data_IF_608829588949
#
_entry.id   IF_608829588949
#
_cell.length_a   1.000
_cell.length_b   1.000
_cell.length_c   1.000
_cell.angle_alpha   90.00
_cell.angle_beta   90.00
_cell.angle_gamma   90.00
#
_symmetry.space_group_name_H-M   'P 1'
#
loop_
_entity.id
_entity.type
_entity.pdbx_description
1 polymer ?
#
# COMPACT_ATOMS: atom_id res chain seq x y z
N UNK A 1 -9.67 -82.36 43.08
CA UNK A 1 -11.17 -82.34 43.34
C UNK A 1 -11.67 -81.44 43.65
N UNK A 2 -12.97 -81.05 42.62
CA UNK A 2 -14.11 -80.78 42.53
C UNK A 2 -13.44 -79.25 42.07
N UNK A 3 -14.26 -78.50 40.71
CA UNK A 3 -15.52 -78.58 40.09
C UNK A 3 -16.03 -77.34 40.74
N UNK A 4 -16.46 -76.16 40.13
CA UNK A 4 -17.40 -75.36 39.70
C UNK A 4 -17.92 -74.49 39.22
N UNK A 5 -18.07 -73.91 37.72
CA UNK A 5 -18.19 -73.20 37.18
C UNK A 5 -19.47 -72.14 37.70
N UNK A 6 -19.81 -71.06 37.49
CA UNK A 6 -21.38 -70.38 37.17
C UNK A 6 -21.14 -68.38 37.62
N UNK A 7 -20.68 -67.82 36.70
CA UNK A 7 -21.73 -67.53 35.06
C UNK A 7 -22.76 -66.46 35.76
N UNK A 8 -22.78 -65.24 35.72
CA UNK A 8 -23.45 -63.93 35.34
C UNK A 8 -24.14 -63.41 36.96
N UNK A 9 -24.68 -62.55 36.95
CA UNK A 9 -24.96 -61.73 36.10
C UNK A 9 -24.98 -60.03 36.34
N UNK A 10 -24.66 -58.75 36.40
CA UNK A 10 -24.21 -57.57 36.41
C UNK A 10 -26.30 -57.16 37.06
N UNK A 11 -25.79 -55.67 37.65
CA UNK A 11 -26.59 -55.00 37.96
C UNK A 11 -26.14 -54.04 38.61
N UNK A 12 -25.89 -52.47 37.35
CA UNK A 12 -24.84 -51.09 37.54
C UNK A 12 -26.49 -50.30 37.27
N UNK A 13 -26.93 -49.80 38.19
CA UNK A 13 -27.59 -48.79 38.38
C UNK A 13 -27.14 -47.78 37.55
N UNK A 14 -28.00 -47.41 36.39
CA UNK A 14 -28.09 -46.03 36.02
C UNK A 14 -28.72 -45.25 35.87
N UNK A 15 -28.56 -43.80 36.46
CA UNK A 15 -29.18 -42.31 36.18
C UNK A 15 -29.20 -41.61 35.02
N UNK A 16 -30.26 -41.57 34.40
CA UNK A 16 -30.96 -41.02 33.20
C UNK A 16 -31.15 -39.74 33.38
N UNK A 17 -29.72 -38.81 32.91
CA UNK A 17 -30.32 -37.72 32.68
C UNK A 17 -30.81 -36.98 30.75
N UNK A 18 -31.44 -36.18 30.91
CA UNK A 18 -32.05 -35.83 29.40
C UNK A 18 -31.02 -35.21 29.11
N UNK A 19 -30.64 -35.47 27.61
CA UNK A 19 -29.11 -35.03 26.49
C UNK A 19 -30.26 -34.00 25.86
N UNK A 20 -29.58 -32.79 25.94
CA UNK A 20 -30.09 -31.97 25.03
C UNK A 20 -29.42 -32.24 23.57
N UNK A 21 -30.06 -32.10 22.38
CA UNK A 21 -30.24 -32.49 20.85
C UNK A 21 -29.12 -31.18 21.09
N UNK A 22 -28.18 -31.25 20.59
CA UNK A 22 -27.35 -30.07 19.89
C UNK A 22 -27.62 -30.59 18.19
N UNK A 23 -28.33 -29.58 17.21
CA UNK A 23 -28.31 -29.17 16.36
C UNK A 23 -27.32 -28.09 15.43
N UNK A 24 -26.25 -28.82 15.40
CA UNK A 24 -24.61 -28.36 14.75
C UNK A 24 -23.97 -28.58 13.89
N UNK A 25 -23.99 -30.22 13.88
CA UNK A 25 -22.48 -30.65 13.41
C UNK A 25 -22.07 -31.23 12.27
N UNK A 26 -23.53 -31.29 11.23
CA UNK A 26 -23.63 -31.77 9.96
C UNK A 26 -23.54 -31.13 8.65
N UNK A 27 -23.41 -29.78 8.65
CA UNK A 27 -23.31 -29.13 7.62
C UNK A 27 -21.42 -29.06 7.16
N UNK A 28 -20.22 -29.53 7.95
CA UNK A 28 -19.17 -29.15 7.29
C UNK A 28 -18.65 -30.30 6.61
N UNK A 29 -19.22 -31.92 7.24
CA UNK A 29 -18.89 -32.76 6.50
C UNK A 29 -18.91 -33.04 5.22
N UNK A 30 -20.44 -32.46 4.55
CA UNK A 30 -20.69 -32.36 3.16
C UNK A 30 -20.20 -31.89 2.01
N UNK A 31 -19.55 -30.56 2.96
CA UNK A 31 -18.29 -29.51 1.87
C UNK A 31 -16.82 -30.19 1.98
N UNK A 32 -16.25 -30.81 3.10
CA UNK A 32 -15.13 -31.55 2.91
C UNK A 32 -15.31 -32.87 2.06
N UNK A 33 -16.87 -33.52 1.77
CA UNK A 33 -16.40 -34.82 0.90
C UNK A 33 -16.81 -34.02 -0.56
N UNK A 34 -16.69 -32.90 -0.83
CA UNK A 34 -17.48 -32.00 -2.34
C UNK A 34 -16.40 -31.53 -2.58
N UNK A 35 -15.34 -31.17 -1.47
CA UNK A 35 -13.50 -30.28 -1.81
C UNK A 35 -12.68 -31.42 -2.27
N UNK A 36 -12.81 -32.73 -1.73
CA UNK A 36 -12.25 -33.47 -2.43
C UNK A 36 -12.61 -34.77 -3.41
N UNK A 37 -13.81 -34.55 -4.02
CA UNK A 37 -14.11 -34.67 -5.63
C UNK A 37 -13.96 -33.84 -6.29
N UNK A 38 -13.93 -32.20 -6.11
CA UNK A 38 -13.45 -30.89 -7.16
C UNK A 38 -11.94 -31.13 -7.26
N UNK A 39 -10.88 -31.81 -6.03
CA UNK A 39 -9.55 -32.06 -5.78
C UNK A 39 -9.03 -33.09 -7.07
N UNK A 40 -10.00 -33.82 -6.94
CA UNK A 40 -10.00 -35.26 -8.24
C UNK A 40 -10.36 -34.64 -9.55
N UNK A 41 -11.07 -33.90 -9.95
CA UNK A 41 -11.63 -33.09 -10.98
C UNK A 41 -10.45 -32.49 -11.43
N UNK A 42 -10.12 -31.20 -10.63
CA UNK A 42 -8.85 -30.52 -10.89
C UNK A 42 -7.54 -31.44 -11.40
N UNK A 43 -7.47 -32.46 -10.65
CA UNK A 43 -6.00 -33.34 -10.98
C UNK A 43 -6.11 -33.68 -12.61
N UNK A 44 -7.59 -34.47 -12.79
CA UNK A 44 -7.72 -34.73 -14.07
C UNK A 44 -7.61 -34.04 -14.65
N UNK A 45 -8.28 -32.39 -15.18
CA UNK A 45 -8.22 -31.36 -15.71
C UNK A 45 -6.72 -31.12 -15.80
N UNK A 46 -6.13 -30.81 -14.77
CA UNK A 46 -4.35 -30.57 -15.12
C UNK A 46 -3.62 -31.58 -15.78
N UNK A 47 -3.93 -32.50 -15.68
CA UNK A 47 -3.31 -34.19 -16.23
C UNK A 47 -3.74 -33.74 -18.19
N UNK A 48 -4.85 -34.09 -18.21
CA UNK A 48 -5.79 -33.74 -19.44
C UNK A 48 -5.17 -32.51 -20.51
N UNK A 49 -5.04 -31.19 -20.00
CA UNK A 49 -4.40 -30.16 -20.68
C UNK A 49 -2.58 -30.56 -20.71
N UNK A 50 -2.10 -31.24 -19.81
CA UNK A 50 -0.80 -31.38 -19.85
C UNK A 50 -0.42 -32.75 -21.51
N UNK A 51 -1.13 -33.24 -21.38
CA UNK A 51 -1.12 -34.08 -22.60
C UNK A 51 -1.02 -33.36 -24.38
N UNK A 52 -0.72 -31.88 -24.10
CA UNK A 52 -0.78 -31.07 -25.46
C UNK A 52 0.68 -30.25 -25.72
N UNK A 53 1.26 -30.18 -24.51
CA UNK A 53 1.90 -28.83 -24.28
C UNK A 53 3.71 -29.09 -25.23
N UNK A 54 3.22 -28.18 -26.45
CA UNK A 54 4.55 -28.22 -27.11
C UNK A 54 5.71 -27.67 -25.81
N UNK A 55 7.02 -28.48 -26.73
CA UNK A 55 8.24 -28.42 -25.52
C UNK A 55 8.84 -26.47 -25.52
N UNK A 56 7.79 -25.95 -26.10
CA UNK A 56 8.35 -24.31 -25.65
C UNK A 56 7.49 -23.69 -24.55
N UNK A 57 6.98 -24.24 -23.82
CA UNK A 57 6.06 -23.81 -22.46
C UNK A 57 7.27 -23.68 -21.33
N UNK A 58 7.83 -24.39 -21.27
CA UNK A 58 9.31 -25.38 -20.08
C UNK A 58 9.71 -23.34 -20.45
N UNK A 59 10.29 -23.13 -20.99
CA UNK A 59 11.11 -21.99 -21.19
C UNK A 59 10.14 -20.54 -21.10
N UNK A 60 8.64 -20.09 -21.17
CA UNK A 60 7.94 -19.33 -21.29
C UNK A 60 7.75 -19.23 -18.93
N UNK A 61 8.27 -20.29 -18.27
CA UNK A 61 7.90 -20.54 -17.13
C UNK A 61 9.47 -20.09 -16.67
N UNK A 62 10.15 -20.29 -16.61
CA UNK A 62 12.06 -20.46 -16.32
C UNK A 62 11.77 -18.78 -16.96
N UNK A 63 11.50 -18.04 -17.94
CA UNK A 63 11.36 -16.75 -18.08
C UNK A 63 10.53 -15.78 -17.01
N UNK A 64 9.68 -16.35 -16.58
CA UNK A 64 8.46 -15.62 -15.90
C UNK A 64 9.46 -15.28 -14.47
N UNK A 65 9.97 -17.27 -14.13
CA UNK A 65 10.68 -17.22 -12.86
C UNK A 65 11.70 -16.06 -12.79
N UNK A 66 12.78 -16.10 -13.75
CA UNK A 66 13.66 -14.80 -13.95
C UNK A 66 13.33 -13.60 -13.96
N UNK A 67 12.17 -12.98 -14.24
CA UNK A 67 11.43 -11.95 -14.58
C UNK A 67 11.07 -11.98 -12.91
N UNK A 68 10.32 -13.00 -12.26
CA UNK A 68 9.91 -12.75 -10.93
C UNK A 68 10.64 -12.54 -9.73
N UNK A 69 12.41 -13.24 -9.97
CA UNK A 69 13.68 -12.64 -8.96
C UNK A 69 13.63 -11.70 -9.45
N UNK A 70 14.08 -11.08 -10.80
CA UNK A 70 14.45 -9.56 -11.19
C UNK A 70 13.85 -8.59 -9.92
N UNK A 71 12.13 -8.44 -10.53
CA UNK A 71 11.22 -8.08 -9.56
C UNK A 71 11.67 -7.81 -8.25
N UNK A 72 11.75 -9.17 -7.73
CA UNK A 72 11.57 -9.30 -6.35
C UNK A 72 13.18 -8.19 -5.81
N UNK A 73 13.67 -9.03 -6.40
CA UNK A 73 15.79 -7.70 -6.26
C UNK A 73 15.29 -6.81 -6.34
N UNK A 74 14.48 -5.95 -7.42
CA UNK A 74 14.46 -4.47 -7.42
C UNK A 74 13.27 -4.03 -6.43
N UNK A 75 12.55 -5.18 -6.19
CA UNK A 75 11.57 -4.63 -5.10
C UNK A 75 12.28 -4.47 -3.73
N UNK A 76 13.00 -5.45 -3.19
CA UNK A 76 14.22 -5.19 -2.02
C UNK A 76 14.93 -4.40 -1.84
N UNK A 77 15.54 -3.89 -3.63
CA UNK A 77 16.31 -2.39 -3.47
C UNK A 77 15.79 -1.16 -3.71
N UNK A 78 14.51 -0.81 -4.03
CA UNK A 78 13.47 0.12 -3.36
C UNK A 78 13.05 0.34 -2.20
N UNK A 79 12.54 -1.43 -1.23
CA UNK A 79 12.68 -1.09 -0.33
C UNK A 79 13.83 -0.66 0.83
N UNK A 80 15.12 -1.06 0.27
CA UNK A 80 16.21 -0.68 1.06
C UNK A 80 16.05 0.66 1.26
N UNK A 81 16.12 1.53 -0.22
CA UNK A 81 15.98 2.84 -0.22
C UNK A 81 15.09 3.73 0.40
N UNK A 82 13.73 3.14 0.76
CA UNK A 82 13.11 3.81 1.49
C UNK A 82 13.10 3.54 2.21
N UNK A 83 13.21 2.34 3.21
CA UNK A 83 13.95 2.39 4.58
C UNK A 83 15.59 3.55 5.15
N UNK A 84 16.38 3.47 4.39
CA UNK A 84 16.76 4.95 3.92
C UNK A 84 16.40 6.10 3.83
N UNK A 85 15.70 6.80 3.04
CA UNK A 85 14.71 7.62 2.97
C UNK A 85 13.90 8.01 4.32
N UNK A 86 13.11 7.23 4.42
CA UNK A 86 12.59 7.40 5.75
C UNK A 86 13.70 7.32 7.88
N UNK A 87 14.52 6.54 7.45
CA UNK A 87 15.78 6.85 8.26
C UNK A 87 16.06 8.54 8.31
N UNK A 88 16.44 8.80 7.07
CA UNK A 88 16.94 10.08 6.96
C UNK A 88 16.32 11.30 7.58
N UNK A 89 14.88 11.05 7.17
CA UNK A 89 13.47 11.72 7.61
C UNK A 89 13.46 12.25 8.87
N UNK A 90 13.86 10.93 9.77
CA UNK A 90 14.50 10.75 11.18
C UNK A 90 14.95 11.88 11.81
N UNK A 91 16.00 11.49 11.23
CA UNK A 91 17.23 12.31 11.23
C UNK A 91 17.24 14.15 11.14
N UNK A 92 16.44 14.52 10.16
CA UNK A 92 16.26 15.90 9.34
C UNK A 92 15.32 16.12 10.57
N UNK A 93 14.33 15.49 10.72
CA UNK A 93 13.18 16.11 12.54
C UNK A 93 14.02 16.25 13.79
N UNK A 94 15.13 15.73 14.04
CA UNK A 94 15.63 15.69 15.19
C UNK A 94 16.60 16.74 15.42
N UNK A 95 17.15 16.80 13.67
CA UNK A 95 18.38 18.23 13.95
C UNK A 95 16.59 19.41 14.03
N UNK A 96 15.69 19.67 13.58
CA UNK A 96 15.24 21.04 13.30
C UNK A 96 14.37 21.01 14.69
N UNK A 97 14.00 19.99 15.52
CA UNK A 97 13.64 20.36 17.16
C UNK A 97 15.08 20.76 18.18
N UNK A 98 16.11 19.81 17.52
CA UNK A 98 17.28 20.79 18.02
C UNK A 98 17.42 22.23 18.27
N UNK A 99 17.40 22.73 16.31
CA UNK A 99 17.08 23.92 16.49
C UNK A 99 16.22 24.73 16.97
N UNK A 100 15.19 25.00 17.06
CA UNK A 100 13.90 25.03 17.73
C UNK A 100 13.82 25.09 19.51
N UNK A 101 14.64 24.36 20.05
CA UNK A 101 14.98 24.01 21.45
C UNK A 101 16.08 25.34 21.93
N UNK A 102 17.29 25.27 21.06
CA UNK A 102 18.20 26.20 20.97
C UNK A 102 17.23 27.75 20.96
N UNK A 103 16.88 28.17 19.67
CA UNK A 103 15.79 29.35 19.77
C UNK A 103 15.08 29.60 20.62
N UNK A 104 14.45 28.76 21.21
CA UNK A 104 13.71 28.87 22.36
C UNK A 104 14.76 29.30 23.75
N UNK A 105 15.93 28.65 23.67
CA UNK A 105 17.27 28.78 24.83
C UNK A 105 17.87 30.27 24.49
N UNK A 106 17.56 30.36 23.29
CA UNK A 106 18.40 31.71 22.99
C UNK A 106 16.68 33.24 23.37
N UNK A 107 15.77 33.08 23.01
CA UNK A 107 14.59 33.92 23.38
C UNK A 107 14.39 33.56 24.99
N UNK A 108 14.83 32.60 25.91
CA UNK A 108 15.01 32.51 27.25
C UNK A 108 16.01 33.62 27.96
N UNK A 109 16.64 34.64 26.96
CA UNK A 109 17.99 35.22 27.57
C UNK A 109 18.96 34.92 27.79
N UNK A 110 19.55 33.71 27.44
CA UNK A 110 21.21 33.80 27.46
C UNK A 110 21.98 34.36 26.39
N UNK A 111 23.03 34.99 26.79
CA UNK A 111 23.43 35.80 25.35
C UNK A 111 24.27 34.63 24.79
N UNK A 112 24.26 34.46 23.09
CA UNK A 112 25.10 33.75 22.15
C UNK A 112 25.69 34.77 21.22
N UNK A 113 27.51 34.79 21.83
CA UNK A 113 28.20 35.75 21.25
C UNK A 113 28.89 34.91 20.26
N UNK A 114 28.01 35.52 18.82
CA UNK A 114 28.93 34.76 17.44
C UNK A 114 27.87 34.93 16.33
N UNK A 115 28.04 36.35 15.77
CA UNK A 115 28.26 36.49 14.44
C UNK A 115 27.35 36.12 13.22
N UNK A 116 27.90 37.78 12.80
CA UNK A 116 27.47 38.14 11.31
C UNK A 116 26.55 37.85 10.63
N UNK A 117 25.18 38.23 10.75
CA UNK A 117 23.88 38.17 9.89
C UNK A 117 24.00 39.45 8.96
N UNK A 118 24.79 38.98 8.10
CA UNK A 118 25.10 40.25 6.44
C UNK A 118 23.76 40.18 5.97
N UNK A 119 22.64 41.45 5.98
CA UNK A 119 21.51 41.46 5.16
C UNK A 119 22.37 40.97 3.43
N UNK A 120 21.64 40.63 3.32
CA UNK A 120 22.07 40.09 1.70
C UNK A 120 21.27 40.87 0.99
N UNK A 121 21.47 41.96 0.32
CA UNK A 121 20.41 43.14 -0.66
C UNK A 121 19.87 42.05 -1.75
N UNK A 122 18.40 41.96 -2.00
CA UNK A 122 17.77 41.36 -2.73
C UNK A 122 18.54 42.47 -3.94
N UNK A 123 19.36 42.37 -4.93
CA UNK A 123 18.92 42.47 -5.86
C UNK A 123 18.24 42.05 -7.15
N UNK A 124 17.07 42.76 -7.52
CA UNK A 124 16.42 42.72 -8.95
C UNK A 124 17.07 41.71 -9.88
N UNK A 125 16.70 40.83 -10.20
CA UNK A 125 17.03 40.80 -11.56
C UNK A 125 16.80 41.17 -12.60
N UNK A 126 17.23 42.16 -13.76
CA UNK A 126 16.30 42.50 -14.29
C UNK A 126 16.82 41.94 -15.78
N UNK A 127 16.28 40.65 -15.68
CA UNK A 127 16.61 39.97 -17.45
C UNK A 127 15.95 40.66 -19.05
N UNK A 128 17.11 40.87 -19.47
CA UNK A 128 17.13 41.76 -20.73
C UNK A 128 15.23 40.91 -21.82
N UNK A 129 14.63 41.58 -22.42
CA UNK A 129 13.38 41.31 -22.93
C UNK A 129 13.73 41.34 -24.33
N UNK A 130 13.67 39.72 -24.64
CA UNK A 130 13.84 39.75 -26.54
C UNK A 130 13.29 40.54 -27.27
N UNK A 131 13.58 41.34 -28.12
CA UNK A 131 12.41 42.04 -29.47
C UNK A 131 12.27 41.40 -30.34
N UNK A 132 12.91 40.23 -30.10
CA UNK A 132 12.66 39.54 -31.44
C UNK A 132 12.26 38.05 -31.36
N UNK A 133 11.48 37.74 -30.63
CA UNK A 133 10.95 36.08 -30.58
C UNK A 133 10.29 36.02 -31.93
N UNK A 134 10.13 35.07 -33.28
CA UNK A 134 9.44 34.96 -34.04
C UNK A 134 7.79 34.47 -33.64
N UNK A 135 6.62 35.74 -34.49
CA UNK A 135 5.37 35.76 -33.90
C UNK A 135 5.34 33.56 -34.36
N UNK A 136 4.55 33.36 -32.94
CA UNK A 136 3.87 32.24 -33.45
C UNK A 136 3.11 31.73 -34.38
N UNK A 137 2.77 31.41 -35.27
CA UNK A 137 1.78 30.97 -36.17
C UNK A 137 0.43 30.53 -35.05
N UNK A 138 -0.24 31.46 -34.74
CA UNK A 138 -1.62 31.43 -34.66
C UNK A 138 -2.26 30.92 -35.51
N UNK A 139 -2.58 29.14 -35.27
CA UNK A 139 -3.30 28.76 -36.36
C UNK A 139 -4.82 29.03 -36.25
N UNK A 140 -4.95 30.71 -36.74
CA UNK A 140 -6.46 31.42 -37.20
C UNK A 140 -7.05 29.79 -38.07
N UNK A 141 -7.30 28.94 -37.58
CA UNK A 141 -8.73 27.78 -38.19
C UNK A 141 -9.10 26.32 -37.24
N UNK A 142 -9.60 27.12 -36.38
CA UNK A 142 -10.63 25.85 -35.56
C UNK A 142 -11.74 26.68 -35.42
N UNK A 143 -12.74 26.51 -36.05
CA UNK A 143 -14.11 27.23 -35.86
C UNK A 143 -14.10 26.07 -34.66
N UNK A 144 -15.12 26.19 -33.59
CA UNK A 144 -15.22 25.58 -32.01
C UNK A 144 -16.48 24.16 -32.56
N UNK A 145 -16.53 23.75 -33.30
CA UNK A 145 -17.23 22.59 -33.44
C UNK A 145 -17.29 21.96 -34.67
N UNK A 146 -15.52 21.62 -35.13
CA UNK A 146 -15.22 20.29 -35.80
C UNK A 146 -14.29 19.50 -35.12
N UNK A 147 -14.10 19.65 -33.99
CA UNK A 147 -13.31 18.80 -33.34
C UNK A 147 -14.65 17.70 -32.70
N UNK A 148 -15.16 16.27 -33.19
CA UNK A 148 -15.67 15.62 -32.31
C UNK A 148 -14.31 15.11 -31.45
N UNK A 149 -14.91 15.33 -30.13
CA UNK A 149 -14.31 14.70 -29.20
C UNK A 149 -13.45 13.32 -29.49
N UNK A 150 -12.08 13.73 -29.27
CA UNK A 150 -10.89 12.86 -29.45
C UNK A 150 -11.23 12.04 -28.30
N UNK A 151 -11.79 10.93 -28.58
CA UNK A 151 -11.77 9.75 -27.01
C UNK A 151 -10.75 9.66 -26.25
N UNK A 152 -10.64 10.76 -25.50
CA UNK A 152 -9.55 10.74 -24.95
C UNK A 152 -10.14 9.97 -23.59
N UNK A 153 -9.00 9.44 -22.83
CA UNK A 153 -9.83 8.53 -22.27
C UNK A 153 -10.04 9.19 -20.81
N UNK A 154 -10.97 9.50 -20.54
CA UNK A 154 -11.53 10.50 -19.36
C UNK A 154 -10.59 9.69 -17.73
N UNK A 155 -10.03 10.99 -17.38
CA UNK A 155 -8.89 10.17 -16.04
C UNK A 155 -10.17 9.99 -15.18
N UNK A 156 -10.83 11.07 -14.97
CA UNK A 156 -11.99 10.33 -14.38
C UNK A 156 -13.23 9.19 -14.70
N UNK A 157 -13.20 8.21 -15.36
CA UNK A 157 -13.74 7.44 -15.63
C UNK A 157 -12.92 6.16 -15.52
N UNK A 158 -11.44 6.17 -15.85
CA UNK A 158 -10.60 5.10 -15.89
C UNK A 158 -10.16 5.39 -14.31
N UNK A 159 -10.47 6.08 -13.24
CA UNK A 159 -10.26 6.00 -11.86
C UNK A 159 -11.93 5.42 -11.28
N UNK A 160 -12.59 6.12 -11.62
CA UNK A 160 -13.95 5.27 -11.21
C UNK A 160 -13.75 3.71 -11.27
N UNK A 161 -13.49 3.27 -12.58
CA UNK A 161 -13.81 2.13 -12.86
C UNK A 161 -12.78 1.11 -12.35
N UNK A 162 -11.16 2.08 -11.74
CA UNK A 162 -10.43 1.37 -11.02
C UNK A 162 -11.09 0.85 -9.63
N UNK A 163 -11.43 2.03 -9.21
CA UNK A 163 -12.54 1.59 -7.72
C UNK A 163 -13.16 0.91 -7.71
N UNK A 164 -14.71 1.03 -8.85
CA UNK A 164 -15.49 -0.28 -9.03
C UNK A 164 -14.37 -1.82 -8.95
N UNK A 165 -13.56 -2.01 -9.95
CA UNK A 165 -12.66 -3.27 -9.58
C UNK A 165 -12.42 -3.69 -8.67
N UNK A 166 -11.62 -2.44 -7.59
CA UNK A 166 -11.34 -2.59 -6.57
C UNK A 166 -12.66 -2.72 -5.80
N UNK A 167 -13.71 -2.71 -5.59
CA UNK A 167 -14.65 -2.88 -4.43
C UNK A 167 -15.24 -4.48 -4.91
N UNK A 168 -15.30 -4.75 -6.15
CA UNK A 168 -15.45 -6.14 -6.85
C UNK A 168 -14.11 -7.04 -6.13
N UNK A 169 -13.08 -6.83 -5.59
CA UNK A 169 -11.95 -7.77 -5.38
C UNK A 169 -11.32 -7.97 -6.58
N UNK A 170 -11.85 -7.81 -7.98
CA UNK A 170 -10.74 -7.69 -9.37
C UNK A 170 -9.84 -6.50 -9.04
N UNK A 171 -8.61 -7.07 -8.28
CA UNK A 171 -7.45 -6.20 -8.07
C UNK A 171 -6.06 -5.76 -9.30
N UNK A 172 -6.61 -6.99 -10.48
CA UNK A 172 -5.89 -6.91 -11.53
C UNK A 172 -6.12 -5.83 -12.16
N UNK A 173 -7.70 -5.69 -12.45
CA UNK A 173 -8.29 -4.54 -13.26
C UNK A 173 -7.86 -3.25 -12.44
N UNK A 174 -8.18 -2.97 -11.28
CA UNK A 174 -7.69 -2.00 -10.49
C UNK A 174 -6.15 -1.89 -10.49
N UNK A 175 -5.47 -2.48 -10.63
CA UNK A 175 -3.86 -2.31 -10.87
C UNK A 175 -3.98 -1.72 -11.89
N UNK A 176 -4.64 -2.01 -12.91
CA UNK A 176 -4.07 -1.30 -14.95
C UNK A 176 -4.87 0.02 -14.91
N UNK A 177 -5.91 -0.15 -13.90
CA UNK A 177 -6.14 1.41 -13.89
C UNK A 177 -6.06 2.29 -13.55
N UNK A 178 -5.41 2.35 -12.26
CA UNK A 178 -4.52 3.20 -11.26
C UNK A 178 -2.99 3.10 -12.26
N UNK A 179 -2.66 2.25 -12.79
CA UNK A 179 -1.32 2.52 -13.19
C UNK A 179 -1.76 3.45 -14.50
N UNK A 180 -2.50 3.31 -15.23
CA UNK A 180 -2.93 4.00 -16.81
C UNK A 180 -2.67 5.37 -16.15
N UNK A 181 -3.57 5.94 -14.83
CA UNK A 181 -4.15 7.18 -14.41
C UNK A 181 -2.32 7.77 -14.14
N UNK A 182 -1.65 7.13 -13.76
CA UNK A 182 -0.34 7.26 -13.29
C UNK A 182 1.23 7.91 -14.18
N UNK A 183 0.63 6.56 -15.45
CA UNK A 183 1.59 6.59 -16.56
C UNK A 183 1.27 7.83 -17.58
N UNK A 184 -0.39 8.36 -17.65
CA UNK A 184 -0.67 9.24 -19.08
C UNK A 184 -0.96 10.41 -18.42
N UNK A 185 -1.68 10.57 -17.02
CA UNK A 185 -2.60 11.54 -16.27
C UNK A 185 -1.51 11.96 -15.10
N UNK A 186 0.05 11.61 -15.12
CA UNK A 186 0.99 11.56 -14.02
C UNK A 186 0.83 13.42 -13.13
N UNK A 187 0.22 14.29 -14.18
CA UNK A 187 0.05 15.70 -13.06
C UNK A 187 -1.13 16.24 -12.48
N UNK A 188 -2.37 15.50 -13.36
CA UNK A 188 -3.57 15.60 -13.08
C UNK A 188 -4.22 15.28 -11.31
N UNK A 189 -4.86 16.09 -11.15
CA UNK A 189 -5.41 16.11 -9.67
C UNK A 189 -5.69 14.84 -8.93
N UNK A 190 -6.43 13.69 -9.88
CA UNK A 190 -6.43 11.99 -9.31
C UNK A 190 -5.13 11.55 -9.27
N UNK A 191 -3.88 11.95 -9.68
CA UNK A 191 -2.61 11.51 -9.61
C UNK A 191 -2.26 11.03 -8.50
N UNK A 192 -2.62 11.67 -7.26
CA UNK A 192 -2.41 11.69 -5.80
C UNK A 192 -3.47 10.65 -5.24
N UNK A 193 -4.50 10.57 -5.48
CA UNK A 193 -5.48 9.68 -5.18
C UNK A 193 -5.71 8.02 -5.72
N UNK A 194 -4.64 8.29 -7.44
CA UNK A 194 -4.69 6.55 -7.84
C UNK A 194 -3.41 6.39 -7.29
N UNK A 195 -2.04 7.05 -6.61
CA UNK A 195 -1.19 6.47 -6.06
C UNK A 195 -1.35 5.90 -4.91
N UNK A 196 -2.20 5.89 -3.86
CA UNK A 196 -2.96 6.01 -3.07
C UNK A 196 -3.67 4.46 -2.96
N UNK A 197 -4.55 4.53 -3.88
CA UNK A 197 -5.43 3.28 -4.38
C UNK A 197 -4.68 2.47 -4.89
N UNK A 198 -3.56 2.65 -5.92
CA UNK A 198 -2.68 1.65 -6.20
C UNK A 198 -1.75 0.96 -5.10
N UNK A 199 -1.65 1.54 -3.76
CA UNK A 199 -1.11 1.11 -2.45
C UNK A 199 -2.24 -0.02 -1.75
N UNK A 200 -3.24 0.87 -2.06
CA UNK A 200 -4.60 -0.10 -0.93
C UNK A 200 -4.55 -1.28 -1.91
N UNK A 201 -4.60 -1.21 -3.36
CA UNK A 201 -4.86 -2.69 -4.48
C UNK A 201 -3.46 -3.81 -3.68
N UNK A 202 -2.68 -3.48 -3.34
CA UNK A 202 -1.11 -4.13 -3.47
C UNK A 202 -0.99 -4.47 -1.77
N UNK A 203 -1.92 -3.64 -0.66
CA UNK A 203 -2.20 -4.04 0.41
C UNK A 203 -3.04 -5.29 1.20
N UNK A 204 -4.10 -4.43 0.14
CA UNK A 204 -5.41 -5.99 0.17
C UNK A 204 -5.02 -7.15 -0.57
N UNK A 205 -3.73 -7.24 -1.54
CA UNK A 205 -3.32 -8.75 -2.12
C UNK A 205 -2.32 -8.98 -0.73
N UNK A 206 -2.04 -8.48 0.31
CA UNK A 206 -1.21 -8.56 1.34
C UNK A 206 0.57 -8.46 0.98
N UNK A 207 0.63 -7.87 -0.31
CA UNK A 207 1.99 -7.70 -1.32
C UNK A 207 2.61 -6.24 -0.47
N UNK A 208 2.61 -6.41 0.76
CA UNK A 208 3.40 -5.11 1.77
C UNK A 208 4.39 -4.74 1.29
N UNK A 209 5.29 -5.11 0.50
CA UNK A 209 6.62 -4.86 -0.10
C UNK A 209 5.64 -3.80 -1.76
N UNK A 210 5.11 -4.16 -2.32
CA UNK A 210 4.48 -3.41 -3.09
C UNK A 210 3.55 -2.25 -2.90
N UNK A 211 2.67 -2.67 -1.95
CA UNK A 211 2.42 -1.35 -0.59
C UNK A 211 3.18 -0.28 -0.38
N UNK A 212 4.15 -0.83 0.07
CA UNK A 212 5.32 0.02 0.66
C UNK A 212 5.67 1.05 -0.22
N UNK A 213 6.44 0.76 -1.32
CA UNK A 213 6.57 1.47 -2.26
C UNK A 213 5.58 2.38 -3.31
N UNK A 214 4.56 1.99 -2.78
CA UNK A 214 3.72 2.78 -3.88
C UNK A 214 2.97 3.62 -2.75
N UNK A 215 3.00 3.34 -1.40
CA UNK A 215 2.71 4.72 -0.57
C UNK A 215 3.74 5.54 -0.05
N UNK A 216 4.86 5.13 -0.47
CA UNK A 216 6.49 5.82 -0.34
C UNK A 216 6.28 6.64 -1.45
N UNK A 217 6.05 6.31 -3.04
CA UNK A 217 5.45 7.20 -4.16
C UNK A 217 4.57 8.01 -3.65
N UNK A 218 3.40 7.92 -3.23
CA UNK A 218 2.58 8.75 -2.65
C UNK A 218 2.57 10.36 -2.03
N UNK A 219 3.38 9.51 -1.02
CA UNK A 219 4.43 10.40 0.06
C UNK A 219 5.11 11.42 -0.13
N UNK A 220 6.27 10.89 -1.12
CA UNK A 220 7.12 11.70 -1.57
C UNK A 220 6.76 12.79 -3.09
N UNK A 221 5.87 12.40 -3.75
CA UNK A 221 5.21 12.60 -4.96
C UNK A 221 4.21 13.84 -4.19
N UNK A 222 3.46 13.43 -3.99
CA UNK A 222 2.28 14.08 -3.57
C UNK A 222 1.80 14.18 -2.71
N UNK A 223 3.03 14.82 -1.37
CA UNK A 223 2.76 14.97 -0.08
C UNK A 223 2.05 16.09 0.05
N UNK A 224 1.62 17.15 -0.38
CA UNK A 224 1.01 18.56 -0.36
C UNK A 224 -0.68 18.60 -0.94
N UNK A 225 -0.68 16.71 -1.39
CA UNK A 225 -2.43 16.45 -1.86
C UNK A 225 -2.60 16.12 -1.15
N UNK A 226 -4.32 15.73 -0.83
CA UNK A 226 -5.46 15.29 -0.59
C UNK A 226 -5.50 13.88 0.14
N UNK A 227 -4.51 13.24 -0.20
CA UNK A 227 -3.42 11.81 0.39
C UNK A 227 -2.49 11.58 0.94
N UNK A 228 -1.55 12.70 0.82
CA UNK A 228 0.06 12.63 1.50
C UNK A 228 -0.10 12.11 2.72
N UNK A 229 -1.38 12.48 3.49
CA UNK A 229 -0.79 11.85 5.43
C UNK A 229 -0.78 10.57 5.52
N UNK A 230 -2.71 10.01 4.70
CA UNK A 230 -2.89 9.10 4.50
C UNK A 230 -2.00 8.04 3.78
N UNK A 231 -1.17 8.50 3.08
CA UNK A 231 -0.31 7.61 2.11
C UNK A 231 1.25 7.46 3.20
N UNK A 232 1.34 8.28 3.57
CA UNK A 232 2.33 8.08 5.20
C UNK A 232 1.92 7.31 6.39
N UNK A 233 0.98 7.47 6.73
CA UNK A 233 0.42 6.03 7.68
C UNK A 233 0.31 4.89 6.87
N UNK A 234 -0.16 4.97 5.54
CA UNK A 234 -0.19 3.16 4.92
C UNK A 234 1.48 3.01 5.16
N UNK A 235 1.98 3.04 4.78
CA UNK A 235 3.64 3.13 4.38
C UNK A 235 3.84 2.76 5.63
N UNK A 236 3.65 3.62 6.96
CA UNK A 236 3.24 3.18 8.23
C UNK A 236 3.43 1.66 8.49
N UNK A 237 1.98 1.26 7.71
CA UNK A 237 1.42 0.24 8.06
C UNK A 237 2.08 -0.86 7.69
N UNK A 238 2.11 -0.70 6.32
CA UNK A 238 3.36 -1.70 5.05
C UNK A 238 4.32 -2.04 5.72
N UNK A 239 4.84 -0.98 5.87
CA UNK A 239 6.47 -1.09 7.08
C UNK A 239 6.23 -2.29 8.12
N UNK A 240 5.25 -2.08 9.35
CA UNK A 240 5.11 -3.25 9.90
C UNK A 240 4.85 -4.58 9.59
N UNK A 241 4.08 -4.71 8.50
CA UNK A 241 3.63 -6.43 7.98
C UNK A 241 4.65 -6.31 7.76
N UNK A 242 5.73 -5.96 6.97
CA UNK A 242 7.13 -6.24 6.74
C UNK A 242 7.90 -6.36 7.68
N UNK A 243 7.74 -6.54 9.14
CA UNK A 243 8.75 -6.64 10.47
C UNK A 243 9.33 -5.70 10.27
N UNK A 244 9.12 -4.60 9.81
CA UNK A 244 10.34 -3.26 9.30
C UNK A 244 10.01 -2.44 10.66
N UNK A 245 10.05 -2.67 12.04
CA UNK A 245 9.03 -2.08 13.28
C UNK A 245 9.72 -0.43 13.00
N UNK A 246 10.79 -0.31 13.09
CA UNK A 246 11.89 0.72 13.37
C UNK A 246 10.67 1.77 11.91
N UNK A 247 11.16 1.35 10.92
CA UNK A 247 10.87 2.55 9.61
C UNK A 247 9.20 2.29 10.12
N UNK A 248 8.09 1.54 10.16
CA UNK A 248 6.82 1.49 10.22
C UNK A 248 6.78 2.99 11.65
N UNK A 249 7.42 2.57 12.27
CA UNK A 249 7.29 3.66 13.94
C UNK A 249 7.78 5.08 13.52
N UNK A 250 8.87 5.24 12.85
CA UNK A 250 9.28 6.77 12.12
C UNK A 250 7.69 6.96 11.15
N UNK A 251 7.51 6.47 10.63
CA UNK A 251 6.46 6.77 9.03
C UNK A 251 4.86 7.24 10.40
N UNK A 252 4.61 6.49 11.74
CA UNK A 252 3.64 6.30 11.84
C UNK A 252 3.77 7.98 12.73
N UNK A 253 4.47 7.85 13.49
CA UNK A 253 5.02 9.29 14.71
C UNK A 253 4.98 10.35 13.57
N UNK A 254 5.53 10.12 12.39
CA UNK A 254 5.59 11.61 11.59
C UNK A 254 4.52 11.83 10.75
N UNK A 255 3.65 10.98 10.95
CA UNK A 255 2.06 12.01 10.47
C UNK A 255 1.57 12.93 11.06
N UNK A 256 2.19 13.17 12.44
CA UNK A 256 1.41 14.50 13.30
C UNK A 256 1.94 15.40 13.13
N UNK A 257 4.00 14.90 12.70
CA UNK A 257 4.71 16.31 12.76
C UNK A 257 4.87 16.70 11.49
N UNK A 258 4.25 15.97 10.37
CA UNK A 258 4.45 16.80 8.71
C UNK A 258 3.17 16.97 8.13
N UNK A 259 1.55 16.51 8.97
CA UNK A 259 0.88 16.68 8.43
C UNK A 259 -0.44 17.50 10.24
N UNK A 260 0.29 18.17 10.59
CA UNK A 260 -0.56 18.75 11.83
C UNK A 260 -1.29 19.30 11.34
N UNK A 261 -1.97 19.22 10.47
CA UNK A 261 -3.69 19.67 9.91
C UNK A 261 -4.23 18.39 9.35
N UNK A 262 -4.23 17.33 9.34
CA UNK A 262 -4.47 16.23 8.71
C UNK A 262 -5.48 16.30 9.61
N UNK A 263 -6.78 15.09 8.92
CA UNK A 263 -8.07 14.59 10.18
C UNK A 263 -7.76 14.22 11.19
N UNK A 264 -8.46 14.30 11.87
CA UNK A 264 -8.38 14.17 13.66
C UNK A 264 -8.24 12.83 13.93
N UNK A 265 -8.92 11.92 12.55
CA UNK A 265 -9.21 10.60 12.85
C UNK A 265 -8.08 10.02 11.99
N UNK A 266 -7.45 10.08 11.33
CA UNK A 266 -6.38 9.70 10.97
C UNK A 266 -5.37 10.33 11.46
N UNK A 267 -4.57 11.30 12.50
CA UNK A 267 -4.00 11.10 13.42
C UNK A 267 -4.03 10.57 14.73
N UNK A 268 -5.11 10.18 15.23
CA UNK A 268 -5.62 9.25 16.47
C UNK A 268 -5.27 7.74 15.88
N UNK A 269 -5.41 7.17 14.37
CA UNK A 269 -5.29 6.07 13.68
C UNK A 269 -3.84 5.61 14.12
N UNK A 270 -3.10 7.01 13.24
CA UNK A 270 -1.73 6.57 13.61
C UNK A 270 -1.16 6.69 14.91
N UNK A 271 -1.16 7.39 15.61
CA UNK A 271 -0.67 7.47 17.02
C UNK A 271 -0.97 5.88 18.00
N UNK A 272 -2.38 5.45 17.65
CA UNK A 272 -2.67 4.14 17.90
C UNK A 272 -2.05 3.15 17.33
N UNK A 273 -1.59 3.04 16.60
CA UNK A 273 -0.84 2.19 15.89
C UNK A 273 0.76 2.55 16.26
N UNK A 274 1.47 3.48 16.15
CA UNK A 274 2.65 3.50 17.27
C UNK A 274 2.80 3.25 18.11
N UNK A 275 1.91 3.65 19.49
CA UNK A 275 1.70 3.18 20.70
C UNK A 275 1.44 1.56 21.04
N UNK A 276 0.72 0.94 19.79
CA UNK A 276 0.41 -0.51 19.74
C UNK A 276 1.68 -1.37 19.50
N UNK A 277 2.83 -0.14 18.69
CA UNK A 277 3.92 -0.95 18.20
C UNK A 277 5.30 -0.69 19.53
N UNK A 278 4.53 0.37 20.26
CA UNK A 278 5.74 0.93 21.13
C UNK A 278 6.77 1.80 20.89
N UNK A 279 6.13 2.54 20.04
CA UNK A 279 7.49 3.49 19.66
C UNK A 279 7.52 4.27 20.42
N UNK A 280 8.75 4.77 20.04
CA UNK A 280 9.97 5.16 21.38
C UNK A 280 9.58 7.10 20.51
#
# INVERSE_FOLDING_TARGET
MNKLKFSGLILSLWLAAPQVQAAGGYAYQTDVDNLREDLEVLQRQMYREQSNVPAGKSSDILVRMSDFEEQMRNMNGKIEELEYKIKTLNDRLDMVNKDVDVRIKMIEGKPINGGAGTKAKTAKFDAPKAENAPKSLVGDSIKGGDLAPVEGQDVNKIYQEGLEAFNAGNTAKAEQNFNLILDRFSTDKLAANAQYWLGEVYYSQKNYAKAAVAFGKGYEKYKDGAKGAESLYKLGMSMNQLNKKTEACTALTNVAEEFPKADKSLLAKAKAEADKLKCK
#
